data_IF_889555246601
#
_entry.id   IF_889555246601
#
_cell.length_a   1.000
_cell.length_b   1.000
_cell.length_c   1.000
_cell.angle_alpha   90.00
_cell.angle_beta   90.00
_cell.angle_gamma   90.00
#
_symmetry.space_group_name_H-M   'P 1'
#
loop_
_entity.id
_entity.type
_entity.pdbx_description
1 polymer ?
#
# COMPACT_ATOMS: atom_id res chain seq x y z
N UNK A 1 -42.36 28.06 8.30
CA UNK A 1 -41.13 27.52 8.61
C UNK A 1 -40.47 26.13 8.73
N UNK A 2 -40.07 25.55 6.99
CA UNK A 2 -39.76 24.44 7.23
C UNK A 2 -37.97 24.08 7.25
N UNK A 3 -37.88 23.12 8.24
CA UNK A 3 -36.05 22.87 8.87
C UNK A 3 -36.39 21.75 7.79
N UNK A 4 -35.60 21.54 6.60
CA UNK A 4 -34.77 20.80 5.77
C UNK A 4 -33.67 20.43 6.66
N UNK A 5 -33.70 18.84 7.32
CA UNK A 5 -32.11 18.20 7.56
C UNK A 5 -31.43 17.46 6.59
N UNK A 6 -30.69 17.78 6.24
CA UNK A 6 -30.08 16.98 5.56
C UNK A 6 -28.93 16.17 6.42
N UNK A 7 -30.11 14.58 6.45
CA UNK A 7 -29.25 13.27 6.69
C UNK A 7 -27.94 13.02 5.69
N UNK A 8 -27.17 13.05 6.81
CA UNK A 8 -25.97 12.48 6.09
C UNK A 8 -26.13 10.73 6.08
N UNK A 9 -26.41 9.86 5.45
CA UNK A 9 -26.82 8.34 5.17
C UNK A 9 -25.00 7.67 5.54
N UNK A 10 -24.94 7.73 6.85
CA UNK A 10 -23.66 6.83 7.21
C UNK A 10 -23.73 5.63 7.17
N UNK A 11 -23.16 4.52 5.79
CA UNK A 11 -23.04 3.64 5.13
C UNK A 11 -22.17 3.21 5.80
N UNK A 12 -22.87 1.75 6.96
CA UNK A 12 -22.30 0.98 8.00
C UNK A 12 -22.09 -0.45 6.95
N UNK A 13 -20.83 -0.35 6.56
CA UNK A 13 -20.06 -1.85 5.81
C UNK A 13 -20.36 -2.45 7.16
N UNK A 14 -21.23 -3.49 7.66
CA UNK A 14 -20.87 -4.67 7.93
C UNK A 14 -20.03 -5.13 7.02
N UNK A 15 -18.51 -5.50 7.16
CA UNK A 15 -17.94 -6.76 6.73
C UNK A 15 -18.00 -7.65 7.55
N UNK A 16 -19.06 -8.46 7.26
CA UNK A 16 -19.41 -9.60 7.75
C UNK A 16 -18.95 -11.18 7.00
N UNK A 17 -17.84 -11.15 6.99
CA UNK A 17 -17.06 -12.33 6.68
C UNK A 17 -15.55 -12.45 7.36
N UNK A 18 -15.60 -12.53 8.48
CA UNK A 18 -14.38 -13.15 9.37
C UNK A 18 -13.99 -14.22 9.16
N UNK A 19 -12.74 -14.80 7.83
CA UNK A 19 -12.25 -16.12 8.01
C UNK A 19 -11.94 -16.20 9.57
N UNK A 20 -12.30 -17.83 9.76
CA UNK A 20 -11.91 -18.33 10.77
C UNK A 20 -10.73 -19.24 10.57
N UNK A 21 -9.71 -18.75 10.99
CA UNK A 21 -8.73 -19.59 11.49
C UNK A 21 -7.39 -18.44 10.19
N UNK A 22 -7.20 -16.88 10.63
CA UNK A 22 -5.60 -16.58 10.34
C UNK A 22 -4.66 -17.15 12.16
N UNK A 23 -4.07 -17.65 11.87
CA UNK A 23 -3.52 -18.10 12.86
C UNK A 23 -3.62 -16.96 14.32
N UNK A 24 -3.77 -17.66 15.52
CA UNK A 24 -3.26 -16.45 16.95
C UNK A 24 -1.87 -16.32 16.49
N UNK A 25 -1.03 -16.74 15.36
CA UNK A 25 0.48 -16.22 15.54
C UNK A 25 0.91 -15.26 15.10
N UNK A 26 0.48 -14.31 14.63
CA UNK A 26 0.28 -12.89 13.91
C UNK A 26 0.97 -12.37 14.92
N UNK A 27 1.90 -12.06 15.85
CA UNK A 27 2.70 -11.16 17.27
C UNK A 27 2.55 -10.19 16.70
N UNK A 28 3.30 -9.45 15.15
CA UNK A 28 3.65 -8.76 14.46
C UNK A 28 3.13 -8.11 13.06
N UNK A 29 2.82 -6.83 13.05
CA UNK A 29 2.28 -5.98 11.24
C UNK A 29 3.39 -5.77 10.90
N UNK A 30 4.95 -5.53 11.43
CA UNK A 30 5.89 -4.78 10.94
C UNK A 30 7.11 -6.22 10.57
N UNK A 31 7.81 -6.08 9.30
CA UNK A 31 8.63 -7.18 9.15
C UNK A 31 8.17 -8.76 9.45
N UNK A 32 6.63 -8.91 9.08
CA UNK A 32 6.31 -10.63 9.32
C UNK A 32 6.48 -11.54 8.99
N UNK A 33 7.47 -11.25 8.08
CA UNK A 33 8.32 -12.75 7.41
C UNK A 33 9.49 -12.92 8.00
N UNK A 34 10.06 -11.68 8.52
CA UNK A 34 11.16 -11.65 9.35
C UNK A 34 12.97 -11.38 8.60
N UNK A 35 12.56 -10.68 7.55
CA UNK A 35 13.54 -10.42 6.32
C UNK A 35 14.50 -9.58 7.24
N UNK A 36 15.51 -9.69 6.37
CA UNK A 36 17.29 -8.89 7.06
C UNK A 36 17.18 -7.64 7.28
N UNK A 37 16.65 -7.12 8.29
CA UNK A 37 17.08 -5.72 9.43
C UNK A 37 18.64 -5.38 9.21
N UNK A 38 19.03 -5.63 9.42
CA UNK A 38 20.85 -5.16 9.45
C UNK A 38 21.11 -5.41 7.47
N UNK A 39 20.16 -5.68 6.77
CA UNK A 39 20.76 -5.46 5.37
C UNK A 39 21.83 -4.51 4.72
N UNK A 40 22.85 -5.30 4.36
CA UNK A 40 23.87 -4.03 3.47
C UNK A 40 24.24 -3.90 2.31
N UNK A 41 22.96 -4.54 1.33
CA UNK A 41 23.03 -4.44 -0.17
C UNK A 41 23.76 -3.54 -0.59
N UNK A 42 22.89 -2.23 -0.32
CA UNK A 42 23.51 -0.93 -0.74
C UNK A 42 23.94 -0.23 0.06
N UNK A 43 25.38 0.09 0.33
CA UNK A 43 26.52 0.74 0.96
C UNK A 43 25.91 2.07 1.34
N UNK A 44 25.76 3.05 -0.15
CA UNK A 44 25.44 4.12 -0.26
C UNK A 44 23.80 4.90 1.11
N UNK A 45 23.47 4.06 1.31
CA UNK A 45 22.15 3.88 1.77
C UNK A 45 22.10 3.02 3.53
N UNK A 46 23.50 3.02 3.92
CA UNK A 46 23.34 2.47 5.29
C UNK A 46 23.57 3.45 6.03
N UNK A 47 24.17 4.28 5.60
CA UNK A 47 24.54 5.71 6.28
C UNK A 47 23.76 6.37 6.64
N UNK A 48 22.58 6.98 5.73
CA UNK A 48 21.88 7.68 5.67
C UNK A 48 20.17 7.15 6.34
N UNK A 49 20.02 5.90 6.68
CA UNK A 49 18.74 5.60 6.54
C UNK A 49 18.89 5.52 8.21
N UNK A 50 17.69 5.61 8.92
CA UNK A 50 17.92 4.71 10.28
C UNK A 50 17.38 3.47 10.58
N UNK A 51 16.84 2.88 9.90
CA UNK A 51 16.46 1.30 9.36
C UNK A 51 15.92 0.98 8.28
N UNK A 52 16.15 -0.59 8.47
CA UNK A 52 15.42 -1.13 6.78
C UNK A 52 14.46 -0.77 7.46
N UNK A 53 13.19 -0.44 6.42
CA UNK A 53 11.87 -0.45 6.81
C UNK A 53 11.49 -1.85 5.42
N UNK A 54 10.93 -2.48 6.35
CA UNK A 54 10.11 -3.76 5.64
C UNK A 54 8.80 -3.55 5.41
N UNK A 55 7.77 -4.54 4.80
CA UNK A 55 6.54 -4.60 4.76
C UNK A 55 5.63 -5.06 6.31
N UNK A 56 4.64 -4.04 5.98
CA UNK A 56 3.90 -3.98 6.98
C UNK A 56 2.27 -4.67 6.77
N UNK A 57 1.78 -5.09 7.65
CA UNK A 57 0.62 -5.23 7.69
C UNK A 57 -0.19 -6.74 7.70
N UNK A 58 -1.33 -6.96 7.29
CA UNK A 58 -2.16 -8.68 7.20
C UNK A 58 -1.11 -9.05 5.92
N UNK A 59 -0.90 -10.75 6.79
CA UNK A 59 0.06 -11.21 5.85
C UNK A 59 -1.00 -12.55 4.76
N UNK A 60 -1.94 -12.03 4.75
CA UNK A 60 -3.01 -12.50 4.46
C UNK A 60 -4.14 -11.66 3.30
N UNK A 61 -3.32 -10.19 3.22
CA UNK A 61 -4.14 -9.36 2.39
C UNK A 61 -4.65 -9.53 1.06
N UNK A 62 -5.56 -9.18 1.03
CA UNK A 62 -6.36 -8.87 -0.81
C UNK A 62 -5.51 -7.83 -1.15
N UNK A 63 -5.19 -6.78 -0.78
CA UNK A 63 -4.75 -5.55 -0.69
C UNK A 63 -3.40 -5.12 -0.56
N UNK A 64 -2.68 -5.11 -1.73
CA UNK A 64 -0.98 -4.93 -1.25
C UNK A 64 -0.41 -3.33 -1.87
N UNK A 65 -0.17 -2.22 -1.25
CA UNK A 65 0.23 -1.23 -1.84
C UNK A 65 1.64 -0.96 -1.71
N UNK A 66 2.30 -0.43 -2.95
CA UNK A 66 3.61 -0.15 -3.09
C UNK A 66 3.77 1.23 -3.22
N UNK A 67 5.00 1.92 -2.85
CA UNK A 67 5.41 3.09 -2.77
C UNK A 67 6.61 2.95 -3.09
N UNK A 68 7.85 4.11 -3.61
CA UNK A 68 9.01 4.08 -3.99
C UNK A 68 9.84 3.71 -2.98
N UNK A 69 9.90 4.71 -1.79
CA UNK A 69 10.95 4.31 -0.63
C UNK A 69 10.30 4.95 0.39
N UNK A 70 10.98 4.39 1.82
CA UNK A 70 10.63 5.12 2.70
C UNK A 70 10.46 6.43 3.13
N UNK A 71 9.42 6.87 3.79
CA UNK A 71 9.54 8.89 3.98
C UNK A 71 10.53 9.09 5.04
N UNK A 72 10.41 10.06 5.35
CA UNK A 72 10.84 10.10 6.91
C UNK A 72 10.52 9.39 8.07
N UNK A 73 9.09 9.47 7.84
CA UNK A 73 8.66 8.85 9.52
C UNK A 73 8.30 7.10 9.41
N UNK A 74 8.37 6.84 7.72
CA UNK A 74 8.68 4.98 7.69
C UNK A 74 10.09 4.87 7.76
N UNK A 75 10.93 5.80 7.92
CA UNK A 75 12.67 5.30 8.31
C UNK A 75 12.34 5.89 9.53
N UNK A 76 11.89 6.34 10.57
CA UNK A 76 11.86 6.74 12.12
C UNK A 76 11.14 5.51 12.52
N UNK A 77 9.81 5.07 12.54
CA UNK A 77 9.00 4.47 12.74
C UNK A 77 8.72 2.45 12.35
N UNK A 78 9.56 2.49 11.07
CA UNK A 78 9.59 1.00 10.34
C UNK A 78 8.25 0.88 9.91
N UNK A 79 7.52 1.42 9.69
CA UNK A 79 6.11 1.44 9.21
C UNK A 79 5.86 1.71 7.94
N UNK A 80 6.10 1.35 6.61
CA UNK A 80 5.73 2.06 5.49
C UNK A 80 4.71 2.58 5.09
N UNK A 81 4.48 3.73 4.19
CA UNK A 81 3.62 4.32 3.83
C UNK A 81 2.70 5.33 4.87
N UNK A 82 2.11 4.48 5.99
CA UNK A 82 0.97 5.04 6.73
C UNK A 82 1.88 5.43 8.14
N UNK A 83 2.98 5.38 8.51
CA UNK A 83 3.71 5.37 9.57
C UNK A 83 3.77 7.08 9.90
N UNK A 84 3.57 7.40 11.02
CA UNK A 84 3.77 9.05 10.73
C UNK A 84 4.07 9.18 12.19
N UNK A 85 5.09 10.18 12.57
CA UNK A 85 5.99 11.31 13.57
C UNK A 85 4.60 11.95 14.30
N UNK A 86 5.12 12.84 15.11
CA UNK A 86 4.65 14.01 15.31
C UNK A 86 4.87 14.85 14.82
N UNK A 87 5.42 14.78 14.14
CA UNK A 87 5.67 16.26 12.58
C UNK A 87 4.91 16.15 11.93
N UNK A 88 4.02 16.96 11.65
CA UNK A 88 2.76 17.41 10.49
C UNK A 88 2.85 17.30 9.50
N UNK A 89 4.03 17.71 8.75
CA UNK A 89 4.21 17.70 7.48
C UNK A 89 4.42 16.60 6.63
N UNK A 90 4.10 15.20 6.71
CA UNK A 90 4.61 13.96 6.49
C UNK A 90 3.31 13.66 5.54
N UNK A 91 3.79 13.47 3.70
CA UNK A 91 2.83 12.86 2.95
C UNK A 91 2.00 11.50 3.65
N UNK A 92 2.38 10.69 4.59
CA UNK A 92 1.95 9.56 5.03
C UNK A 92 0.95 9.61 5.76
N UNK A 93 0.23 10.92 5.93
CA UNK A 93 -1.30 11.22 6.25
C UNK A 93 -1.92 10.91 5.36
N UNK A 94 -2.09 11.49 4.30
CA UNK A 94 -2.54 11.11 2.90
C UNK A 94 -3.74 9.50 2.59
N UNK A 95 -2.49 8.91 2.56
CA UNK A 95 -3.07 7.48 2.67
C UNK A 95 -3.76 6.73 3.98
N UNK A 96 -3.14 7.38 5.15
CA UNK A 96 -3.51 6.71 6.14
C UNK A 96 -5.02 7.00 6.35
N UNK A 97 -5.53 8.37 5.58
CA UNK A 97 -6.82 9.16 5.80
C UNK A 97 -7.71 8.35 5.13
N UNK A 98 -6.84 7.70 3.91
CA UNK A 98 -7.71 7.41 2.88
C UNK A 98 -8.02 5.41 3.41
N UNK A 99 -7.46 4.55 4.09
CA UNK A 99 -7.77 3.36 4.34
C UNK A 99 -8.32 4.03 5.96
N UNK A 100 -8.47 4.72 6.34
CA UNK A 100 -9.36 5.19 7.57
C UNK A 100 -10.98 4.99 7.22
N UNK A 101 -11.16 5.96 6.03
CA UNK A 101 -12.57 6.02 5.07
C UNK A 101 -12.72 4.75 4.70
N UNK A 102 -11.74 4.03 4.35
CA UNK A 102 -12.25 2.61 3.63
C UNK A 102 -12.25 1.34 4.87
N UNK A 103 -12.22 1.65 5.99
CA UNK A 103 -12.51 1.03 6.71
C UNK A 103 -11.56 0.07 7.50
N UNK A 104 -10.12 0.32 6.11
CA UNK A 104 -9.06 -0.71 6.42
C UNK A 104 -8.08 -0.49 7.15
N UNK A 105 -8.31 0.25 7.97
CA UNK A 105 -7.21 0.99 9.40
C UNK A 105 -8.08 1.52 10.22
N UNK A 106 -7.89 0.90 11.32
CA UNK A 106 -8.17 1.66 12.48
C UNK A 106 -8.00 2.88 12.81
N UNK A 107 -9.02 3.74 12.91
CA UNK A 107 -8.23 5.38 13.29
C UNK A 107 -8.26 5.92 14.69
N UNK A 108 -8.25 4.96 15.68
CA UNK A 108 -8.02 4.92 17.16
C UNK A 108 -6.51 3.76 17.10
N UNK A 109 -6.00 3.88 16.22
CA UNK A 109 -4.52 2.70 16.70
C UNK A 109 -3.97 3.83 16.57
N UNK A 110 -2.15 3.87 17.61
CA UNK A 110 -0.99 4.66 17.30
C UNK A 110 -0.51 4.84 16.01
N UNK A 111 -0.01 6.23 15.62
CA UNK A 111 0.35 6.15 14.81
C UNK A 111 1.61 5.44 13.70
N UNK A 112 2.37 5.88 14.99
CA UNK A 112 3.72 4.17 15.13
C UNK A 112 3.18 2.67 14.69
N UNK A 113 2.58 2.55 15.19
CA UNK A 113 1.39 1.05 15.40
C UNK A 113 -0.12 0.74 14.56
N UNK A 114 0.13 1.23 13.23
CA UNK A 114 -1.16 1.05 12.95
C UNK A 114 -1.89 0.04 12.82
N UNK A 115 -3.14 0.35 13.03
CA UNK A 115 -3.94 -1.39 12.48
C UNK A 115 -4.71 -1.56 11.68
N UNK A 116 -3.84 -2.21 10.71
CA UNK A 116 -4.72 -2.44 9.44
C UNK A 116 -5.43 -3.56 8.51
N UNK A 117 -6.36 -3.69 8.42
CA UNK A 117 -7.19 -4.82 8.08
C UNK A 117 -7.51 -5.58 6.21
N UNK A 118 -6.93 -6.60 6.09
CA UNK A 118 -6.89 -7.14 4.51
C UNK A 118 -5.58 -5.85 3.80
N UNK A 119 -4.93 -5.20 4.07
CA UNK A 119 -3.83 -4.48 3.68
C UNK A 119 -2.49 -4.77 4.07
N UNK A 120 -1.65 -5.38 2.86
CA UNK A 120 -0.12 -5.07 3.33
C UNK A 120 0.81 -3.69 2.36
N UNK A 121 1.19 -2.96 2.92
CA UNK A 121 2.08 -1.67 2.72
C UNK A 121 3.97 -2.18 2.88
N UNK A 122 3.66 -2.06 1.79
CA UNK A 122 5.56 -1.90 1.14
C UNK A 122 5.98 -1.15 0.32
N UNK A 123 7.60 -0.90 0.27
CA UNK A 123 8.07 0.19 -0.92
C UNK A 123 8.74 -0.68 -2.20
N UNK A 124 9.56 -0.59 -3.31
CA UNK A 124 10.17 -0.64 -4.24
C UNK A 124 11.55 -1.14 -3.36
N UNK A 125 12.17 0.48 -2.10
CA UNK A 125 12.96 0.07 -1.60
C UNK A 125 12.64 0.25 -0.07
N UNK A 126 13.82 -0.48 0.67
CA UNK A 126 13.73 -0.83 2.41
C UNK A 126 14.71 0.74 2.92
N UNK A 127 14.97 1.11 2.37
CA UNK A 127 15.74 2.09 2.78
C UNK A 127 15.69 3.78 2.01
N UNK A 128 16.08 4.90 2.49
CA UNK A 128 15.88 6.32 2.46
C UNK A 128 16.99 6.79 2.29
N UNK A 129 17.30 7.62 1.24
CA UNK A 129 18.68 8.83 1.40
C UNK A 129 17.85 10.21 1.49
N UNK A 130 17.68 11.14 2.53
CA UNK A 130 17.19 11.89 2.22
C UNK A 130 17.23 13.13 1.32
N UNK A 131 18.77 12.83 0.51
CA UNK A 131 19.11 13.70 -0.05
C UNK A 131 18.40 13.46 -1.54
N UNK A 132 18.40 12.55 -1.67
CA UNK A 132 17.71 11.89 -3.31
C UNK A 132 16.64 10.50 -3.06
N UNK A 133 15.99 10.85 -4.32
CA UNK A 133 15.28 9.40 -4.86
C UNK A 133 16.40 8.08 -4.99
N UNK A 134 15.41 7.15 -4.93
CA UNK A 134 16.40 5.51 -5.22
C UNK A 134 16.76 5.50 -6.68
N UNK A 135 18.40 4.96 -6.77
CA UNK A 135 18.47 4.90 -8.49
C UNK A 135 17.91 3.22 -8.77
N UNK A 136 17.84 3.32 -10.17
CA UNK A 136 18.20 1.70 -10.75
C UNK A 136 18.61 0.95 -9.75
N UNK A 137 19.84 0.89 -9.77
CA UNK A 137 20.34 -0.24 -9.23
C UNK A 137 20.13 -0.32 -7.60
N UNK A 138 19.50 0.47 -6.90
CA UNK A 138 19.29 -0.22 -5.60
C UNK A 138 17.45 -0.32 -5.38
N UNK A 139 16.91 -0.09 -6.63
CA UNK A 139 15.04 -0.89 -6.78
C UNK A 139 15.76 -1.93 -7.01
N UNK A 140 16.66 -2.37 -8.72
CA UNK A 140 16.94 -3.81 -8.40
C UNK A 140 18.13 -4.91 -7.03
N UNK A 141 18.68 -4.26 -6.73
CA UNK A 141 18.58 -4.73 -5.25
C UNK A 141 17.34 -4.95 -4.44
N UNK A 142 17.06 -3.90 -4.35
CA UNK A 142 15.73 -4.76 -3.00
C UNK A 142 14.81 -5.18 -3.54
N UNK A 143 14.71 -5.29 -5.19
CA UNK A 143 13.61 -6.33 -6.14
C UNK A 143 13.33 -7.72 -5.62
N UNK A 144 14.34 -8.63 -5.12
CA UNK A 144 13.81 -9.76 -4.10
C UNK A 144 13.26 -9.71 -3.26
N UNK A 145 13.27 -8.64 -2.23
CA UNK A 145 12.43 -8.77 -0.92
C UNK A 145 10.91 -8.31 -2.01
N UNK A 146 10.78 -7.35 -2.66
CA UNK A 146 9.38 -7.06 -2.95
C UNK A 146 8.71 -8.34 -3.59
N UNK A 147 9.08 -9.00 -4.45
CA UNK A 147 9.51 -10.18 -4.83
C UNK A 147 8.57 -11.49 -4.12
N UNK A 148 9.60 -11.68 -2.72
CA UNK A 148 9.14 -12.44 -2.11
C UNK A 148 8.16 -12.24 -1.27
N UNK A 149 7.70 -11.01 -0.58
CA UNK A 149 6.49 -10.06 -0.24
C UNK A 149 5.15 -10.60 -0.93
N UNK A 150 5.15 -10.29 -2.41
CA UNK A 150 3.97 -10.35 -3.10
C UNK A 150 3.79 -12.10 -3.61
N UNK A 151 4.45 -12.84 -3.46
CA UNK A 151 4.16 -14.23 -3.78
C UNK A 151 3.85 -14.79 -2.41
N UNK A 152 4.42 -14.28 -1.34
CA UNK A 152 4.07 -14.80 0.28
C UNK A 152 2.47 -14.32 0.36
N UNK A 153 2.18 -13.22 0.00
CA UNK A 153 1.29 -12.29 0.27
C UNK A 153 0.02 -13.44 -0.66
N UNK A 154 0.34 -12.85 -2.06
CA UNK A 154 -0.16 -13.68 -2.96
C UNK A 154 -1.77 -12.77 -3.01
N UNK A 155 -1.85 -11.43 -2.66
CA UNK A 155 -2.77 -10.35 -3.36
C UNK A 155 -3.30 -10.84 -4.41
N UNK A 156 -4.92 -10.06 -4.22
CA UNK A 156 -5.79 -10.04 -5.59
C UNK A 156 -5.41 -8.71 -6.22
N UNK A 157 -5.30 -7.76 -5.54
CA UNK A 157 -5.08 -6.51 -6.18
C UNK A 157 -3.54 -5.66 -5.92
N UNK A 158 -2.57 -5.72 -6.46
CA UNK A 158 -1.79 -4.64 -6.19
C UNK A 158 -1.87 -3.23 -6.56
N UNK A 159 -1.32 -2.10 -5.61
CA UNK A 159 -1.89 -0.47 -5.47
C UNK A 159 0.02 0.13 -5.82
N UNK A 160 0.17 0.21 -6.86
CA UNK A 160 1.52 0.90 -7.09
C UNK A 160 0.85 2.41 -6.83
N UNK A 161 1.82 2.92 -5.92
CA UNK A 161 1.83 4.69 -5.59
C UNK A 161 2.63 5.70 -6.35
N UNK A 162 2.61 6.09 -6.66
CA UNK A 162 3.66 7.11 -7.77
C UNK A 162 4.03 6.43 -8.97
N UNK A 163 4.57 7.17 -10.13
CA UNK A 163 4.96 6.80 -11.70
C UNK A 163 5.97 5.82 -11.10
N UNK A 164 6.75 6.09 -10.26
CA UNK A 164 7.81 5.16 -10.38
C UNK A 164 7.32 3.81 -9.81
N UNK A 165 6.32 3.83 -8.98
CA UNK A 165 5.85 2.39 -8.67
C UNK A 165 5.27 1.75 -9.42
N UNK A 166 4.51 2.46 -10.21
CA UNK A 166 3.49 1.96 -11.66
C UNK A 166 4.77 1.34 -12.37
N UNK A 167 5.41 2.48 -12.89
CA UNK A 167 6.66 1.71 -13.51
C UNK A 167 7.18 0.47 -13.67
N UNK A 168 8.05 -0.09 -12.34
CA UNK A 168 8.31 -1.38 -12.21
C UNK A 168 7.08 -2.23 -11.69
N UNK A 169 6.30 -2.17 -10.78
CA UNK A 169 5.41 -2.84 -10.95
C UNK A 169 4.30 -3.42 -12.28
N UNK A 170 4.33 -2.30 -13.13
CA UNK A 170 3.17 -2.56 -14.87
C UNK A 170 4.46 -3.30 -15.41
N UNK A 171 5.79 -3.20 -15.00
CA UNK A 171 6.38 -4.19 -16.59
C UNK A 171 6.59 -5.13 -15.69
N UNK A 172 7.02 -5.92 -14.48
CA UNK A 172 7.10 -7.27 -14.27
C UNK A 172 5.80 -7.80 -14.14
N UNK A 173 4.30 -6.97 -13.89
CA UNK A 173 3.24 -7.90 -13.72
C UNK A 173 2.07 -7.40 -14.66
N UNK A 174 2.06 -6.97 -15.62
CA UNK A 174 1.38 -6.52 -16.84
C UNK A 174 1.90 -6.77 -18.02
N UNK A 175 1.39 -7.12 -19.27
CA UNK A 175 1.73 -7.00 -20.65
C UNK A 175 1.29 -5.74 -21.35
N UNK A 176 0.70 -4.36 -20.62
CA UNK A 176 1.13 -3.68 -21.18
C UNK A 176 2.46 -2.65 -21.19
N UNK A 177 2.82 -2.42 -22.10
CA UNK A 177 3.97 -1.30 -21.98
C UNK A 177 4.18 0.01 -21.03
N UNK A 178 4.80 0.37 -20.42
CA UNK A 178 5.39 0.99 -19.50
C UNK A 178 4.71 2.83 -19.69
N UNK A 179 5.11 2.95 -20.77
CA UNK A 179 4.58 3.96 -21.48
C UNK A 179 3.22 4.37 -22.29
N UNK A 180 2.89 3.16 -22.08
CA UNK A 180 0.85 3.22 -22.35
C UNK A 180 0.60 3.35 -21.00
N UNK A 181 1.45 3.34 -19.82
CA UNK A 181 0.75 3.77 -18.27
C UNK A 181 0.83 4.84 -17.62
N UNK A 182 0.59 5.74 -18.16
CA UNK A 182 0.91 7.24 -17.88
C UNK A 182 0.15 7.60 -16.20
N UNK A 183 0.63 8.32 -15.48
CA UNK A 183 -0.09 7.45 -14.12
C UNK A 183 -1.05 8.56 -13.61
N UNK A 184 -1.07 9.99 -14.42
CA UNK A 184 -2.37 10.69 -13.87
C UNK A 184 -3.71 10.24 -15.22
N UNK A 185 -3.51 9.38 -15.90
CA UNK A 185 -4.53 9.05 -16.88
C UNK A 185 -4.94 7.41 -16.36
N UNK A 186 -4.02 6.81 -15.96
CA UNK A 186 -4.80 5.77 -15.58
C UNK A 186 -4.74 5.39 -13.82
N UNK A 187 -4.67 6.72 -13.01
CA UNK A 187 -5.47 6.86 -11.91
C UNK A 187 -6.48 6.53 -11.56
N UNK A 188 -6.56 5.49 -10.50
CA UNK A 188 -8.45 4.80 -10.14
C UNK A 188 -8.78 4.00 -11.28
N UNK A 189 -8.21 3.13 -12.15
CA UNK A 189 -8.35 2.53 -13.03
C UNK A 189 -8.35 1.13 -13.12
N UNK A 190 -8.40 0.20 -13.43
CA UNK A 190 -8.23 -1.06 -12.78
C UNK A 190 -7.16 -1.96 -14.67
N UNK A 191 -6.04 -2.22 -14.04
CA UNK A 191 -6.17 -2.70 -14.90
C UNK A 191 -5.53 -4.20 -14.83
N UNK A 192 -5.45 -4.94 -15.73
CA UNK A 192 -5.38 -6.51 -15.81
C UNK A 192 -3.82 -7.01 -15.69
N UNK A 193 -3.26 -7.76 -14.73
CA UNK A 193 -1.85 -7.82 -14.55
C UNK A 193 -2.11 -9.21 -14.69
N UNK A 194 -0.71 -10.16 -14.59
CA UNK A 194 -0.80 -11.86 -14.71
C UNK A 194 -0.55 -12.55 -13.27
N UNK A 195 -1.92 -12.67 -13.01
CA UNK A 195 -2.56 -13.03 -11.98
C UNK A 195 -2.82 -12.23 -10.26
N UNK A 196 -2.59 -10.65 -10.82
CA UNK A 196 -2.96 -9.52 -10.44
C UNK A 196 -3.84 -8.64 -11.26
N UNK A 197 -4.78 -8.03 -10.19
CA UNK A 197 -5.29 -6.58 -11.20
C UNK A 197 -4.26 -5.54 -10.26
N UNK A 198 -4.20 -4.36 -11.17
CA UNK A 198 -3.29 -3.62 -10.56
C UNK A 198 -4.25 -2.14 -10.45
N UNK A 199 -4.42 -1.29 -9.56
CA UNK A 199 -4.93 -0.27 -9.42
C UNK A 199 -4.18 0.98 -9.13
N UNK A 200 -3.60 1.92 -10.24
CA UNK A 200 -2.50 2.35 -9.96
C UNK A 200 -3.19 3.94 -9.18
N UNK A 201 -2.50 4.67 -7.98
CA UNK A 201 -2.62 5.60 -7.53
C UNK A 201 -1.46 6.99 -7.72
N UNK A 202 -2.18 8.24 -7.66
CA UNK A 202 -1.24 9.11 -7.77
C UNK A 202 -0.68 9.19 -6.36
N UNK A 203 0.12 9.67 -6.01
CA UNK A 203 0.98 9.91 -4.55
C UNK A 203 -0.07 11.01 -3.71
N UNK A 204 -0.54 10.61 -2.71
CA UNK A 204 -1.57 10.87 -1.88
C UNK A 204 -1.76 12.61 -1.44
N UNK A 205 -0.21 12.99 -1.57
CA UNK A 205 0.15 14.25 -1.42
C UNK A 205 0.28 15.00 -2.10
N UNK A 206 0.50 14.75 -3.48
CA UNK A 206 0.05 15.19 -4.87
C UNK A 206 -1.36 15.05 -5.32
N UNK A 207 -2.18 14.26 -4.86
CA UNK A 207 -3.81 14.11 -5.11
C UNK A 207 -4.48 15.55 -5.02
N UNK A 208 -5.00 16.18 -6.24
CA UNK A 208 -6.30 16.82 -6.23
C UNK A 208 -7.41 16.18 -5.02
N UNK A 209 -8.15 17.07 -4.79
CA UNK A 209 -9.54 16.41 -3.93
C UNK A 209 -10.51 15.34 -4.93
N UNK A 210 -10.02 16.25 -6.08
CA UNK A 210 -11.84 15.24 -7.39
C UNK A 210 -10.24 13.86 -7.30
N UNK A 211 -9.56 13.80 -7.75
CA UNK A 211 -8.66 12.21 -7.72
C UNK A 211 -9.18 11.41 -6.55
N UNK A 212 -8.56 12.10 -5.58
CA UNK A 212 -8.87 11.59 -4.17
C UNK A 212 -9.93 10.86 -3.85
N UNK A 213 -11.03 11.71 -4.69
CA UNK A 213 -12.50 10.99 -4.55
C UNK A 213 -12.49 10.17 -5.74
N UNK A 214 -11.89 10.13 -6.94
CA UNK A 214 -12.18 8.98 -7.73
C UNK A 214 -11.74 8.24 -7.59
N UNK A 215 -10.73 8.15 -6.81
CA UNK A 215 -9.87 7.00 -5.98
C UNK A 215 -10.51 5.87 -5.12
N UNK A 216 -11.33 7.11 -4.52
CA UNK A 216 -12.34 6.40 -2.73
C UNK A 216 -13.31 5.51 -3.80
N UNK A 217 -13.90 6.16 -4.93
CA UNK A 217 -15.21 5.60 -5.11
C UNK A 217 -14.82 4.36 -6.05
N UNK A 218 -13.87 4.42 -7.01
CA UNK A 218 -13.60 3.19 -7.70
C UNK A 218 -13.12 2.01 -6.68
N UNK A 219 -12.40 2.11 -5.87
CA UNK A 219 -11.68 1.75 -4.74
C UNK A 219 -12.90 1.00 -4.17
N UNK A 220 -14.26 1.58 -3.26
CA UNK A 220 -15.44 1.13 -2.91
C UNK A 220 -16.53 0.55 -3.88
N UNK A 221 -16.25 0.68 -5.07
CA UNK A 221 -16.79 0.11 -6.38
C UNK A 221 -16.12 -1.68 -6.90
N UNK A 222 -14.83 -1.70 -6.44
CA UNK A 222 -14.08 -2.66 -6.54
C UNK A 222 -14.04 -3.66 -4.78
N UNK A 223 -14.06 -2.81 -3.92
CA UNK A 223 -14.73 -4.00 -2.64
C UNK A 223 -15.54 -4.56 -2.81
N UNK A 224 -16.78 -4.04 -3.04
CA UNK A 224 -18.30 -4.28 -3.30
C UNK A 224 -18.60 -5.59 -4.71
N UNK A 225 -17.27 -5.15 -5.27
CA UNK A 225 -17.81 -6.28 -6.29
C UNK A 225 -17.09 -7.89 -6.35
N UNK A 226 -16.85 -8.39 -7.00
CA UNK A 226 -15.76 -10.22 -6.39
C UNK A 226 -14.99 -9.68 -7.33
N UNK A 227 -14.04 -8.98 -7.08
CA UNK A 227 -12.36 -8.99 -7.51
C UNK A 227 -11.84 -9.73 -7.00
N UNK A 228 -12.51 -11.25 -6.73
CA UNK A 228 -11.30 -12.58 -5.96
C UNK A 228 -11.46 -13.79 -7.36
N UNK A 229 -11.70 -13.24 -8.33
CA UNK A 229 -12.30 -13.85 -9.59
C UNK A 229 -10.58 -14.38 -10.23
N UNK A 230 -9.88 -13.41 -10.11
CA UNK A 230 -9.15 -13.50 -11.40
C UNK A 230 -7.73 -15.08 -10.50
N UNK A 231 -7.92 -15.55 -9.54
CA UNK A 231 -7.52 -16.62 -8.54
C UNK A 231 -8.32 -17.67 -8.63
N UNK A 232 -9.29 -17.45 -9.34
CA UNK A 232 -9.71 -19.15 -9.05
C UNK A 232 -10.23 -19.20 -7.69
N UNK A 233 -11.74 -19.34 -7.43
CA UNK A 233 -12.02 -19.51 -5.82
C UNK A 233 -11.28 -20.65 -5.26
N UNK A 234 -9.66 -19.93 -4.73
CA UNK A 234 -9.50 -21.51 -3.63
C UNK A 234 -10.38 -21.15 -2.36
N UNK A 235 -11.33 -21.88 -2.11
CA UNK A 235 -12.19 -22.30 -0.99
C UNK A 235 -10.50 -22.44 0.19
N UNK A 236 -10.71 -21.59 1.35
CA UNK A 236 -9.56 -21.63 2.23
C UNK A 236 -10.09 -22.05 3.45
#
# INVERSE_FOLDING_TARGET
MFLVGTGATRVVFTLAHRHPNVDANQQTRANPYGMDEACRNCPELCEPRTQVVHGYGDVGADFLFVGERPSSAADATGVPLIGSTADEDDDSSGLRRLLERLGLCDATSPPDRPVVENVYLTNLTRCRDPARPPIDAEIATCEPYLNAEIRMINPEILIPIGERALAEIGTEYTTTPADELPLPEVHATTIRGRGFELVPMVEPGEQTDEQTQTWLEHFVDLMASDYRQTKGRRER
#
